data_IF_726386068123
#
_entry.id   IF_726386068123
#
_cell.length_a   1.000
_cell.length_b   1.000
_cell.length_c   1.000
_cell.angle_alpha   90.00
_cell.angle_beta   90.00
_cell.angle_gamma   90.00
#
_symmetry.space_group_name_H-M   'P 1'
#
loop_
_entity.id
_entity.type
_entity.pdbx_description
1 polymer ?
#
# COMPACT_ATOMS: atom_id res chain seq x y z
N UNK A 1 -3.38 14.33 -2.41
CA UNK A 1 -3.90 14.69 -1.71
C UNK A 1 -5.27 14.87 -1.61
N UNK A 2 -6.38 14.88 -1.46
CA UNK A 2 -7.68 15.78 -1.60
C UNK A 2 -7.85 16.67 -0.57
N UNK A 3 -8.04 17.61 -1.08
CA UNK A 3 -8.38 19.09 -0.24
C UNK A 3 -10.09 19.42 -0.26
N UNK A 4 -10.82 19.10 -1.61
CA UNK A 4 -12.26 19.50 -1.76
C UNK A 4 -12.66 18.00 -2.83
N UNK A 5 -14.10 17.77 -2.82
CA UNK A 5 -14.81 17.39 -3.72
C UNK A 5 -16.06 17.59 -3.48
N UNK A 6 -16.30 18.45 -4.81
CA UNK A 6 -17.43 18.95 -5.64
C UNK A 6 -18.41 18.52 -6.53
N UNK A 7 -19.42 17.69 -6.41
CA UNK A 7 -19.82 16.87 -7.28
C UNK A 7 -19.16 15.80 -8.22
N UNK A 8 -18.51 16.26 -9.30
CA UNK A 8 -17.25 15.26 -10.17
C UNK A 8 -15.91 15.87 -10.05
N UNK A 9 -15.78 17.09 -9.32
CA UNK A 9 -14.23 17.89 -9.15
C UNK A 9 -13.97 17.79 -8.00
N UNK A 10 -12.64 17.20 -8.52
CA UNK A 10 -11.59 17.26 -6.90
C UNK A 10 -10.57 18.28 -7.06
N UNK A 11 -10.49 18.55 -5.78
CA UNK A 11 -8.91 19.44 -5.93
C UNK A 11 -8.25 18.57 -5.16
N UNK A 12 -6.91 18.58 -5.97
CA UNK A 12 -5.59 17.46 -5.25
C UNK A 12 -4.67 18.11 -5.12
N UNK A 13 -3.49 17.74 -4.12
CA UNK A 13 -2.53 18.33 -3.89
C UNK A 13 -1.31 17.18 -4.48
N UNK A 14 -0.40 17.72 -5.03
CA UNK A 14 0.46 16.33 -5.46
C UNK A 14 2.06 16.37 -5.29
N UNK A 15 2.82 15.78 -5.20
CA UNK A 15 4.47 15.61 -5.02
C UNK A 15 4.97 16.45 -6.03
N UNK A 16 4.59 16.58 -7.19
CA UNK A 16 4.94 16.94 -8.36
C UNK A 16 3.98 17.04 -9.71
N UNK A 17 4.22 16.55 -11.03
CA UNK A 17 3.52 16.49 -11.82
C UNK A 17 2.35 15.17 -11.56
N UNK A 18 1.48 15.39 -11.76
CA UNK A 18 0.24 14.26 -11.68
C UNK A 18 0.23 13.40 -13.42
N UNK A 19 0.38 11.88 -13.22
CA UNK A 19 0.88 11.12 -13.95
C UNK A 19 -0.55 10.94 -14.70
N UNK A 20 -1.90 11.15 -13.88
CA UNK A 20 -3.20 10.96 -14.23
C UNK A 20 -3.29 11.70 -15.99
N UNK A 21 -3.86 10.83 -16.37
CA UNK A 21 -4.49 11.48 -17.90
C UNK A 21 -5.50 11.54 -17.95
N UNK A 22 -6.37 11.89 -18.99
CA UNK A 22 -7.62 11.91 -19.22
C UNK A 22 -8.08 10.26 -19.82
N UNK A 23 -9.46 9.75 -19.21
CA UNK A 23 -9.65 8.25 -19.61
C UNK A 23 -8.83 7.56 -18.82
N UNK A 24 -7.79 7.69 -17.84
CA UNK A 24 -7.32 6.66 -17.21
C UNK A 24 -8.05 6.36 -15.31
N UNK A 25 -8.03 5.20 -15.30
CA UNK A 25 -8.75 4.70 -13.90
C UNK A 25 -7.92 5.33 -12.99
N UNK A 26 -9.00 5.64 -11.77
CA UNK A 26 -8.31 5.92 -10.68
C UNK A 26 -8.49 5.81 -9.30
N UNK A 27 -8.00 5.32 -8.42
CA UNK A 27 -8.76 4.64 -7.27
C UNK A 27 -8.43 5.91 -6.22
N UNK A 28 -9.50 5.77 -5.31
CA UNK A 28 -10.30 6.98 -4.45
C UNK A 28 -9.76 6.08 -2.94
N UNK A 29 -9.46 6.76 -2.23
CA UNK A 29 -9.11 6.40 -0.82
C UNK A 29 -9.50 7.20 0.15
N UNK A 30 -10.59 6.66 1.18
CA UNK A 30 -10.95 7.75 2.14
C UNK A 30 -9.81 7.63 3.48
N UNK A 31 -9.80 8.75 4.19
CA UNK A 31 -8.65 8.79 5.36
C UNK A 31 -8.65 7.56 6.48
N UNK A 32 -9.61 6.96 6.44
CA UNK A 32 -10.04 5.45 7.01
C UNK A 32 -9.25 4.58 6.33
N UNK A 33 -8.44 4.74 5.03
CA UNK A 33 -8.04 3.70 4.28
C UNK A 33 -8.77 2.95 3.50
N UNK A 34 -10.22 3.06 3.60
CA UNK A 34 -11.60 2.17 3.07
C UNK A 34 -11.47 2.97 1.56
N UNK A 35 -11.35 2.25 1.10
CA UNK A 35 -11.13 2.24 -0.53
C UNK A 35 -12.60 1.92 -1.34
N UNK A 36 -13.30 3.64 -2.38
CA UNK A 36 -14.17 3.86 -2.54
C UNK A 36 -13.88 2.74 -3.88
N UNK A 37 -15.34 2.80 -4.83
CA UNK A 37 -15.17 2.14 -6.17
C UNK A 37 -14.44 3.17 -7.05
N UNK A 38 -13.69 2.53 -8.31
CA UNK A 38 -12.93 3.55 -9.20
C UNK A 38 -13.84 4.38 -9.58
N UNK A 39 -12.58 5.27 -10.41
CA UNK A 39 -13.76 6.36 -11.24
C UNK A 39 -12.71 6.35 -12.30
N UNK A 40 -13.20 6.92 -13.47
CA UNK A 40 -11.66 7.92 -14.42
C UNK A 40 -11.82 9.22 -14.52
N UNK A 41 -10.80 9.61 -14.71
CA UNK A 41 -10.58 10.99 -15.16
C UNK A 41 -10.84 11.60 -16.38
N UNK A 42 -11.48 12.33 -16.37
CA UNK A 42 -12.17 12.83 -17.08
C UNK A 42 -11.46 14.52 -17.73
N UNK A 43 -10.63 14.95 -16.70
CA UNK A 43 -9.66 16.08 -16.91
C UNK A 43 -8.84 15.96 -16.02
N UNK A 44 -7.53 16.77 -16.10
CA UNK A 44 -6.94 17.13 -15.14
C UNK A 44 -5.94 18.32 -15.20
N UNK A 45 -6.39 19.27 -14.75
CA UNK A 45 -6.04 21.05 -15.25
C UNK A 45 -5.13 21.10 -13.66
N UNK A 46 -4.10 22.26 -13.85
CA UNK A 46 -3.09 22.48 -12.80
C UNK A 46 -4.42 23.64 -12.24
N UNK A 47 -4.08 23.82 -10.83
CA UNK A 47 -5.63 24.55 -10.16
C UNK A 47 -4.56 25.56 -9.05
N UNK A 48 -3.08 26.17 -10.14
CA UNK A 48 -3.05 27.30 -9.03
C UNK A 48 -1.74 26.50 -8.16
N UNK A 49 -1.72 27.47 -7.13
CA UNK A 49 -1.17 27.93 -5.72
C UNK A 49 -1.46 26.89 -4.76
N UNK A 50 -0.61 25.99 -3.89
CA UNK A 50 -1.50 26.18 -2.49
C UNK A 50 -1.81 26.70 -1.52
N UNK A 51 -3.18 26.79 -1.07
CA UNK A 51 -3.78 27.80 -0.18
C UNK A 51 -3.22 27.64 1.07
N UNK A 52 -3.29 28.66 1.55
CA UNK A 52 -2.43 28.66 3.49
C UNK A 52 -3.77 27.50 3.84
N UNK A 53 -4.58 27.60 4.29
CA UNK A 53 -5.73 26.93 4.80
C UNK A 53 -5.32 25.24 4.36
N UNK A 54 -4.72 25.13 3.08
CA UNK A 54 -4.33 23.68 2.84
C UNK A 54 -3.11 22.92 3.27
N UNK A 55 -1.93 24.29 3.47
CA UNK A 55 -0.90 23.95 4.14
C UNK A 55 -1.26 23.82 5.97
N UNK A 56 -2.02 24.67 6.23
CA UNK A 56 -2.21 24.34 7.59
C UNK A 56 -3.13 23.22 8.24
N UNK A 57 -3.68 22.19 7.32
CA UNK A 57 -4.41 21.46 7.29
C UNK A 57 -3.57 20.04 7.40
N UNK A 58 -2.28 20.04 6.12
CA UNK A 58 -1.48 19.02 5.52
C UNK A 58 -0.60 19.59 7.59
N UNK A 59 -0.41 20.00 7.87
CA UNK A 59 0.80 20.27 8.97
C UNK A 59 0.02 19.60 9.88
N UNK A 60 -1.12 19.11 10.23
CA UNK A 60 -2.16 18.57 11.18
C UNK A 60 -2.25 16.97 10.51
N UNK A 61 -1.62 16.43 9.52
CA UNK A 61 -1.95 15.06 9.20
C UNK A 61 -0.90 14.31 9.57
N UNK A 62 -1.11 12.95 9.58
CA UNK A 62 -0.18 11.99 9.33
C UNK A 62 0.76 11.72 8.50
N UNK A 63 1.82 12.94 7.88
CA UNK A 63 2.24 12.62 6.62
C UNK A 63 3.49 12.61 7.06
N UNK A 64 4.69 12.33 6.18
CA UNK A 64 6.38 12.40 6.34
C UNK A 64 6.72 14.31 6.41
N UNK A 65 7.47 14.58 7.61
CA UNK A 65 7.69 15.52 7.23
C UNK A 65 8.03 16.68 6.18
N UNK A 66 8.75 16.30 5.24
CA UNK A 66 8.66 17.00 4.16
C UNK A 66 7.40 17.41 3.62
N UNK A 67 6.27 16.56 3.63
CA UNK A 67 5.19 16.59 3.08
C UNK A 67 4.21 17.57 4.14
N UNK A 68 4.44 17.55 5.29
CA UNK A 68 3.53 18.49 6.36
C UNK A 68 4.69 20.00 6.30
N UNK A 69 5.77 20.11 6.14
CA UNK A 69 6.26 21.42 5.67
C UNK A 69 6.08 21.87 4.46
N UNK A 70 5.08 21.24 3.62
CA UNK A 70 4.86 21.69 2.33
C UNK A 70 6.11 21.38 1.02
N UNK A 71 7.47 21.34 1.57
CA UNK A 71 8.22 20.89 0.44
C UNK A 71 8.27 20.02 -0.56
N UNK A 72 7.91 18.47 -0.17
CA UNK A 72 6.95 17.75 -0.96
C UNK A 72 6.23 18.10 -1.88
N UNK A 73 5.06 18.94 -1.66
CA UNK A 73 3.85 19.24 -1.85
C UNK A 73 4.51 20.43 -2.84
N UNK A 74 4.21 20.47 -4.33
CA UNK A 74 4.57 21.52 -5.42
C UNK A 74 3.43 21.69 -5.93
N UNK A 75 2.44 20.89 -6.03
CA UNK A 75 1.32 21.33 -7.33
C UNK A 75 0.08 21.32 -6.49
N UNK A 76 -1.01 22.33 -7.06
CA UNK A 76 -2.65 21.83 -6.96
C UNK A 76 -2.99 21.40 -8.33
N UNK A 77 -3.94 20.51 -8.13
CA UNK A 77 -4.63 20.15 -9.52
C UNK A 77 -6.09 20.28 -8.99
N UNK A 78 -6.99 20.51 -10.28
CA UNK A 78 -8.51 20.02 -10.70
C UNK A 78 -8.36 18.59 -11.47
N UNK A 79 -9.27 17.93 -10.76
CA UNK A 79 -9.50 16.07 -11.60
C UNK A 79 -10.76 16.59 -11.36
N UNK A 80 -11.45 16.27 -12.84
CA UNK A 80 -12.68 16.26 -13.16
C UNK A 80 -12.74 14.61 -13.36
N UNK A 81 -14.25 13.78 -13.15
CA UNK A 81 -13.97 12.53 -12.37
C UNK A 81 -15.36 12.01 -13.42
N UNK A 82 -15.31 11.15 -14.39
CA UNK A 82 -16.72 10.83 -14.58
C UNK A 82 -18.35 10.69 -13.88
N UNK A 83 -17.82 10.60 -12.78
CA UNK A 83 -19.06 10.65 -11.93
C UNK A 83 -18.87 11.51 -10.39
N UNK A 84 -19.70 11.84 -9.84
CA UNK A 84 -19.86 12.42 -8.39
C UNK A 84 -19.48 11.26 -7.63
N UNK A 85 -18.76 12.19 -6.75
CA UNK A 85 -17.75 11.61 -5.46
C UNK A 85 -17.92 12.62 -4.56
N UNK A 86 -18.50 11.98 -2.84
CA UNK A 86 -18.18 12.65 -1.64
C UNK A 86 -16.98 12.23 -0.66
N UNK A 87 -15.95 12.75 -1.38
CA UNK A 87 -14.56 12.37 -0.43
C UNK A 87 -14.23 13.47 0.50
N UNK A 88 -14.27 13.71 1.80
CA UNK A 88 -14.00 13.98 2.94
C UNK A 88 -12.75 14.58 2.56
N UNK A 89 -12.16 15.94 3.18
CA UNK A 89 -10.78 16.32 2.72
C UNK A 89 -9.84 15.71 3.71
N UNK A 90 -8.29 14.95 2.61
CA UNK A 90 -8.14 14.12 3.17
C UNK A 90 -7.37 12.78 2.77
N UNK A 91 -8.48 12.59 1.82
CA UNK A 91 -8.53 11.47 1.12
C UNK A 91 -7.35 11.70 0.05
N UNK A 92 -7.47 10.31 -0.33
CA UNK A 92 -6.26 10.15 -1.56
C UNK A 92 -6.60 9.88 -2.55
N UNK A 93 -5.79 10.27 -3.95
CA UNK A 93 -6.61 9.88 -4.95
C UNK A 93 -5.23 9.51 -5.59
N UNK A 94 -5.33 8.17 -6.25
CA UNK A 94 -4.09 7.66 -6.85
C UNK A 94 -4.51 6.88 -8.38
N UNK A 95 -3.35 6.55 -9.13
CA UNK A 95 -3.05 6.18 -10.57
C UNK A 95 -3.55 4.76 -10.29
N UNK A 96 -4.45 4.48 -10.98
CA UNK A 96 -4.59 2.72 -10.87
C UNK A 96 -3.79 2.31 -12.30
N UNK A 97 -3.59 2.26 -13.38
CA UNK A 97 -2.80 2.01 -14.51
C UNK A 97 -1.83 2.37 -14.70
N UNK A 98 -0.81 3.92 -14.21
CA UNK A 98 0.35 3.89 -14.73
C UNK A 98 1.36 3.84 -13.09
N UNK A 99 1.55 2.66 -12.95
CA UNK A 99 2.14 2.57 -11.73
C UNK A 99 3.03 0.76 -12.10
N UNK A 100 3.24 0.86 -13.16
CA UNK A 100 4.23 -0.22 -13.37
C UNK A 100 3.26 -1.52 -13.30
N UNK A 101 2.27 -1.83 -13.72
CA UNK A 101 1.15 -2.93 -13.99
C UNK A 101 1.82 -4.23 -14.78
N UNK A 102 1.24 -5.18 -14.22
CA UNK A 102 1.94 -6.43 -15.22
C UNK A 102 3.84 -7.05 -15.41
N UNK A 103 4.09 -6.55 -13.71
CA UNK A 103 5.16 -6.93 -13.80
C UNK A 103 5.74 -8.18 -13.25
N UNK A 104 6.95 -8.36 -13.89
CA UNK A 104 7.74 -10.12 -13.04
C UNK A 104 9.02 -9.70 -12.70
N UNK A 105 8.97 -10.38 -11.19
CA UNK A 105 9.82 -10.55 -10.59
C UNK A 105 10.22 -12.24 -10.44
N UNK A 106 11.15 -12.71 -11.25
CA UNK A 106 11.51 -14.26 -11.14
C UNK A 106 12.72 -14.98 -11.06
N UNK A 107 13.04 -15.84 -10.28
CA UNK A 107 14.20 -16.42 -10.46
C UNK A 107 15.72 -15.36 -9.92
N UNK A 108 15.27 -14.15 -8.84
CA UNK A 108 16.16 -13.60 -8.42
C UNK A 108 16.87 -14.00 -7.69
N UNK A 109 18.19 -13.16 -6.96
CA UNK A 109 18.83 -13.21 -5.86
C UNK A 109 18.89 -12.01 -5.09
N UNK A 110 18.21 -11.56 -4.57
CA UNK A 110 18.22 -10.48 -3.27
C UNK A 110 18.66 -10.73 -1.98
N UNK A 111 19.40 -9.76 -1.45
CA UNK A 111 19.43 -10.13 0.37
C UNK A 111 20.94 -8.86 0.46
N UNK A 112 20.89 -9.28 1.86
CA UNK A 112 21.91 -8.21 2.92
C UNK A 112 22.16 -7.34 2.17
N UNK A 113 20.89 -6.50 2.52
CA UNK A 113 20.72 -4.86 2.18
C UNK A 113 19.77 -4.58 3.32
N UNK A 114 20.05 -2.99 3.28
CA UNK A 114 19.60 -2.33 4.37
C UNK A 114 17.60 -2.12 4.58
N UNK A 115 17.08 -2.57 3.32
CA UNK A 115 15.82 -1.92 3.29
C UNK A 115 14.57 -3.64 3.11
N UNK A 116 13.88 -3.42 2.35
CA UNK A 116 12.73 -4.42 1.78
C UNK A 116 14.11 -5.29 0.83
N UNK A 117 14.09 -6.40 0.77
CA UNK A 117 14.10 -6.78 -0.35
C UNK A 117 13.42 -6.37 -1.58
N UNK A 118 11.86 -6.56 -1.85
CA UNK A 118 10.82 -6.22 -3.01
C UNK A 118 10.12 -5.02 -2.29
N UNK A 119 9.76 -3.76 -2.70
CA UNK A 119 8.45 -3.11 -2.57
C UNK A 119 7.59 -2.83 -3.89
N UNK A 120 6.15 -3.65 -3.98
CA UNK A 120 5.48 -3.59 -4.49
C UNK A 120 4.30 -2.56 -4.49
N UNK A 121 3.94 -1.91 -6.00
CA UNK A 121 3.08 -0.74 -5.25
C UNK A 121 2.37 -0.43 -6.94
N UNK A 122 2.06 -1.85 -7.53
CA UNK A 122 1.60 -2.19 -8.58
C UNK A 122 0.81 -3.49 -8.47
N UNK A 123 -0.10 -3.39 -9.69
CA UNK A 123 -0.98 -4.57 -9.70
C UNK A 123 -0.65 -5.37 -10.92
N UNK A 124 -1.21 -6.55 -11.25
CA UNK A 124 -1.35 -7.63 -12.29
C UNK A 124 0.25 -8.12 -12.23
N UNK A 125 0.59 -8.55 -11.02
CA UNK A 125 2.20 -9.10 -11.33
C UNK A 125 2.59 -10.44 -10.66
N UNK A 126 3.61 -10.72 -10.79
CA UNK A 126 4.22 -11.80 -9.66
C UNK A 126 5.95 -11.64 -9.63
N UNK A 127 5.24 -12.61 -8.13
CA UNK A 127 6.61 -12.49 -7.28
C UNK A 127 6.85 -13.91 -7.00
N UNK A 128 8.18 -14.57 -8.13
CA UNK A 128 7.90 -16.50 -8.40
C UNK A 128 9.19 -16.84 -8.65
N UNK A 129 10.11 -17.98 -7.49
CA UNK A 129 11.06 -18.92 -7.68
C UNK A 129 12.42 -16.97 -7.24
N UNK A 130 11.96 -16.50 -6.38
CA UNK A 130 13.06 -15.97 -6.27
C UNK A 130 13.66 -16.46 -4.60
N UNK A 131 14.81 -16.26 -4.39
CA UNK A 131 15.79 -16.04 -3.60
C UNK A 131 15.87 -14.84 -2.94
N UNK A 132 15.67 -14.62 -1.77
CA UNK A 132 16.11 -13.63 -0.81
C UNK A 132 16.42 -13.99 0.73
N UNK A 133 17.72 -13.36 0.80
CA UNK A 133 18.35 -13.52 2.32
C UNK A 133 18.83 -12.02 2.74
N UNK A 134 18.94 -12.44 4.37
CA UNK A 134 19.12 -11.24 5.25
C UNK A 134 19.22 -10.06 4.82
N UNK A 135 17.45 -9.95 3.99
CA UNK A 135 16.79 -8.10 4.31
C UNK A 135 16.70 -7.73 5.44
N UNK A 136 17.24 -6.35 5.83
CA UNK A 136 16.63 -5.89 7.27
C UNK A 136 15.38 -5.63 7.68
N UNK A 137 14.92 -5.45 6.33
CA UNK A 137 13.19 -5.18 6.30
C UNK A 137 12.42 -6.52 5.82
N UNK A 138 11.51 -6.09 5.83
CA UNK A 138 10.34 -7.33 4.93
C UNK A 138 11.32 -7.66 3.61
N UNK A 139 11.33 -9.30 3.11
CA UNK A 139 11.94 -9.94 1.70
C UNK A 139 10.97 -9.26 0.83
N UNK A 140 9.45 -9.32 0.94
CA UNK A 140 8.56 -8.89 0.24
C UNK A 140 7.77 -7.68 0.70
N UNK A 141 7.45 -6.42 0.20
CA UNK A 141 6.38 -6.05 0.93
C UNK A 141 5.57 -5.51 -0.09
N UNK A 142 4.24 -5.32 0.13
CA UNK A 142 3.12 -5.04 -0.89
C UNK A 142 2.72 -3.74 0.10
N UNK A 143 2.84 -2.29 -0.21
CA UNK A 143 2.07 -1.49 0.63
C UNK A 143 1.76 -0.30 -0.59
N UNK A 144 0.49 0.69 -0.63
CA UNK A 144 0.41 1.38 -1.62
C UNK A 144 1.49 2.54 -0.55
N UNK A 145 1.92 3.18 0.63
CA UNK A 145 2.16 3.95 1.32
C UNK A 145 1.17 5.63 0.89
N UNK A 146 -0.15 5.19 1.23
CA UNK A 146 -1.18 6.31 0.72
C UNK A 146 -0.36 7.50 1.58
N UNK A 147 -0.52 7.76 2.48
CA UNK A 147 -0.01 8.68 3.53
C UNK A 147 1.56 9.19 3.11
N UNK A 148 2.39 8.77 2.38
CA UNK A 148 3.34 8.89 1.76
C UNK A 148 3.19 9.72 0.28
N UNK A 149 1.78 9.51 -0.16
CA UNK A 149 1.65 9.83 -1.22
C UNK A 149 2.42 9.34 -2.51
N UNK A 150 2.51 7.75 -2.63
CA UNK A 150 3.94 7.27 -3.44
C UNK A 150 2.93 6.83 -4.41
N UNK A 151 1.90 6.04 -4.02
CA UNK A 151 0.92 4.94 -4.99
C UNK A 151 -0.20 4.40 -4.28
N UNK A 152 -1.32 4.04 -5.04
CA UNK A 152 -2.33 3.44 -4.68
C UNK A 152 -2.32 1.61 -4.20
N UNK A 153 -3.26 1.08 -4.21
CA UNK A 153 -3.19 -0.22 -4.16
C UNK A 153 -3.02 -1.28 -4.78
N UNK A 154 -2.74 -2.46 -4.54
CA UNK A 154 -2.35 -3.64 -5.41
C UNK A 154 -3.12 -4.98 -6.25
N UNK A 155 -3.56 -5.35 -6.92
CA UNK A 155 -4.46 -6.38 -6.96
C UNK A 155 -3.91 -6.83 -7.86
N UNK A 156 -4.46 -8.61 -8.03
CA UNK A 156 -3.96 -9.67 -9.03
C UNK A 156 -2.85 -9.87 -9.00
N UNK A 157 -2.30 -10.07 -7.69
CA UNK A 157 -0.97 -10.42 -7.16
C UNK A 157 -0.75 -11.82 -6.52
N UNK A 158 0.22 -12.74 -7.64
CA UNK A 158 0.73 -14.03 -7.47
C UNK A 158 2.27 -13.74 -6.84
N UNK A 159 2.63 -14.22 -5.41
CA UNK A 159 3.62 -14.61 -4.78
C UNK A 159 4.18 -16.03 -4.49
N UNK A 160 4.98 -16.61 -4.96
CA UNK A 160 4.73 -17.92 -5.33
C UNK A 160 6.10 -18.31 -4.95
N UNK A 161 6.19 -19.87 -4.80
CA UNK A 161 7.87 -20.37 -4.89
C UNK A 161 8.95 -19.70 -4.59
N UNK A 162 8.67 -18.45 -3.90
CA UNK A 162 10.00 -17.60 -3.43
C UNK A 162 10.27 -18.12 -1.88
N UNK A 163 11.47 -18.62 -1.61
CA UNK A 163 12.78 -19.02 -0.45
C UNK A 163 13.32 -17.71 0.09
N UNK A 164 12.48 -17.42 1.28
CA UNK A 164 12.87 -16.46 2.31
C UNK A 164 13.59 -16.77 3.69
N UNK A 165 14.65 -15.99 3.74
CA UNK A 165 15.78 -16.49 5.32
C UNK A 165 16.25 -15.37 5.75
N UNK A 166 16.01 -15.60 7.06
CA UNK A 166 16.97 -14.42 7.87
C UNK A 166 16.81 -13.23 7.96
N UNK A 167 15.14 -12.53 7.41
CA UNK A 167 14.99 -11.63 7.67
C UNK A 167 14.49 -10.86 8.95
N UNK A 168 15.30 -9.50 8.96
CA UNK A 168 14.81 -8.43 10.28
C UNK A 168 12.86 -8.38 10.43
N UNK A 169 12.36 -7.64 9.22
CA UNK A 169 11.76 -7.66 9.00
C UNK A 169 10.02 -8.86 8.62
N UNK A 170 9.14 -8.53 8.88
CA UNK A 170 7.68 -9.76 8.51
C UNK A 170 8.41 -9.91 6.97
N UNK A 171 8.72 -11.33 6.69
CA UNK A 171 9.06 -11.89 5.46
C UNK A 171 8.49 -11.19 4.13
N UNK A 172 6.76 -11.61 4.21
CA UNK A 172 6.16 -11.55 3.05
C UNK A 172 4.83 -11.00 4.12
N UNK A 173 4.71 -9.52 3.61
CA UNK A 173 4.12 -8.17 4.56
C UNK A 173 2.88 -7.51 3.34
N UNK A 174 2.14 -7.60 3.24
CA UNK A 174 0.61 -6.88 2.81
C UNK A 174 0.05 -6.32 3.63
N UNK A 175 0.29 -4.78 3.36
CA UNK A 175 -0.31 -4.19 4.06
C UNK A 175 -1.02 -2.77 3.83
N UNK A 176 -2.11 -2.44 4.25
CA UNK A 176 -2.73 -0.93 3.97
C UNK A 176 -3.09 -0.46 5.26
N UNK A 177 -2.66 1.39 5.49
CA UNK A 177 -3.03 1.81 6.97
C UNK A 177 -4.34 2.91 6.17
N UNK A 178 -5.08 3.68 7.31
CA UNK A 178 -5.73 4.69 7.04
C UNK A 178 -4.57 5.52 7.22
N UNK A 179 -5.28 6.89 7.38
CA UNK A 179 -4.20 8.13 7.84
C UNK A 179 -3.66 8.45 9.58
N UNK A 180 -4.68 7.63 10.01
CA UNK A 180 -4.37 7.11 11.73
C UNK A 180 -3.23 6.70 11.85
N UNK A 181 -2.81 5.45 10.65
CA UNK A 181 -1.49 4.65 11.36
C UNK A 181 -2.82 3.49 11.66
N UNK A 182 -3.94 3.16 11.64
CA UNK A 182 -4.86 1.78 11.90
C UNK A 182 -5.06 1.29 10.49
N UNK A 183 -5.03 -0.02 10.53
CA UNK A 183 -5.41 -1.66 9.51
C UNK A 183 -6.40 -0.89 8.98
N UNK A 184 -6.32 -0.63 7.08
CA UNK A 184 -6.83 -0.11 6.80
C UNK A 184 -8.55 -1.21 6.59
N UNK A 185 -9.90 -1.24 6.08
CA UNK A 185 -10.83 -2.01 6.12
C UNK A 185 -10.24 -2.86 4.71
N UNK A 186 -11.11 -4.19 4.69
CA UNK A 186 -10.80 -5.03 3.36
C UNK A 186 -11.00 -4.17 2.27
N UNK A 187 -10.37 -5.11 1.21
CA UNK A 187 -10.65 -4.51 -0.34
C UNK A 187 -9.45 -3.31 -0.37
N UNK A 188 -9.13 -3.03 0.40
CA UNK A 188 -7.14 -2.01 -0.11
C UNK A 188 -6.98 -2.74 -1.18
N UNK A 189 -6.40 -3.92 -0.75
CA UNK A 189 -5.90 -5.14 -1.98
C UNK A 189 -7.21 -5.99 -2.16
N UNK A 190 -6.68 -6.62 -3.87
CA UNK A 190 -7.75 -7.43 -3.83
C UNK A 190 -6.86 -8.68 -4.51
N UNK A 191 -7.61 -10.01 -4.88
CA UNK A 191 -7.29 -11.01 -5.42
C UNK A 191 -5.75 -11.69 -5.32
N UNK A 192 -4.72 -11.71 -4.00
CA UNK A 192 -3.61 -11.86 -3.84
C UNK A 192 -3.89 -13.26 -3.50
N UNK A 193 -2.87 -13.75 -3.85
CA UNK A 193 -2.62 -15.42 -4.09
C UNK A 193 -1.34 -15.73 -3.52
N UNK A 194 -0.62 -16.55 -2.19
CA UNK A 194 0.39 -16.69 -1.53
C UNK A 194 0.77 -18.21 -1.54
N UNK A 195 1.49 -18.88 -2.27
CA UNK A 195 1.44 -20.14 -2.08
C UNK A 195 2.75 -21.09 -2.41
N UNK A 196 3.13 -22.01 -1.72
CA UNK A 196 4.38 -22.50 -2.37
C UNK A 196 5.85 -21.71 -1.66
N UNK A 197 5.93 -21.00 -1.20
CA UNK A 197 6.88 -19.88 -0.45
C UNK A 197 7.55 -20.99 0.76
N UNK A 198 8.95 -20.66 0.75
CA UNK A 198 9.43 -21.47 1.90
C UNK A 198 9.95 -20.07 2.98
N UNK A 199 9.95 -20.04 3.67
CA UNK A 199 9.98 -18.88 4.95
C UNK A 199 10.91 -19.90 5.85
N UNK A 200 12.13 -19.42 6.63
CA UNK A 200 12.94 -19.82 7.47
C UNK A 200 13.67 -19.18 7.96
N UNK A 201 14.10 -19.25 9.25
CA UNK A 201 15.40 -18.12 10.04
C UNK A 201 14.77 -16.90 10.30
N UNK A 202 13.19 -16.80 9.97
CA UNK A 202 12.61 -15.11 10.41
C UNK A 202 11.65 -14.86 11.70
N UNK A 203 11.04 -13.45 12.01
CA UNK A 203 10.62 -13.43 13.50
C UNK A 203 9.10 -13.64 12.67
N UNK A 204 8.32 -13.99 13.25
CA UNK A 204 6.79 -14.17 13.02
C UNK A 204 6.50 -13.29 13.32
N UNK A 205 5.04 -12.88 12.44
CA UNK A 205 5.00 -13.82 11.76
C UNK A 205 5.49 -13.76 10.23
N UNK A 206 5.33 -15.27 9.73
CA UNK A 206 6.20 -14.97 8.41
C UNK A 206 5.54 -14.88 7.16
N UNK A 207 4.00 -14.38 6.95
CA UNK A 207 3.16 -13.42 6.41
C UNK A 207 1.99 -12.84 7.64
N UNK A 208 2.24 -11.56 7.03
CA UNK A 208 0.98 -11.50 7.35
C UNK A 208 0.25 -10.19 6.21
N UNK A 209 -1.18 -10.07 6.35
CA UNK A 209 -1.78 -9.95 4.95
C UNK A 209 -3.01 -8.95 5.82
N UNK A 210 -2.93 -7.95 5.48
CA UNK A 210 -3.95 -6.78 6.28
C UNK A 210 -5.11 -7.06 4.62
N UNK A 211 -6.30 -6.00 5.02
CA UNK A 211 -6.73 -5.13 3.91
C UNK A 211 -7.14 -5.50 2.96
N UNK A 212 -6.83 -7.08 2.47
CA UNK A 212 -7.24 -7.77 1.07
C UNK A 212 -8.59 -8.17 1.25
N UNK A 213 -9.02 -7.96 0.52
CA UNK A 213 -10.32 -9.12 -0.38
C UNK A 213 -10.06 -10.01 -1.22
N UNK A 214 -10.86 -11.18 -1.53
CA UNK A 214 -10.52 -12.12 -2.24
C UNK A 214 -9.24 -12.74 -2.03
N UNK A 215 -8.47 -12.73 -0.49
CA UNK A 215 -7.25 -13.70 -0.56
C UNK A 215 -7.52 -15.32 -0.44
N UNK A 216 -5.63 -15.53 -0.83
CA UNK A 216 -5.76 -17.03 -1.26
C UNK A 216 -4.66 -17.34 -0.69
N UNK A 217 -4.31 -17.49 0.61
CA UNK A 217 -3.14 -18.39 1.04
C UNK A 217 -3.30 -20.05 0.96
N UNK A 218 -2.41 -20.59 0.29
CA UNK A 218 -2.41 -21.89 0.09
C UNK A 218 -0.84 -22.60 0.81
N UNK A 219 -0.42 -23.99 0.29
CA UNK A 219 0.32 -24.61 1.29
C UNK A 219 1.71 -24.14 1.09
N UNK A 220 2.46 -23.04 2.35
CA UNK A 220 3.54 -22.63 2.83
C UNK A 220 4.47 -23.51 3.43
N UNK A 221 5.81 -23.57 3.25
CA UNK A 221 7.17 -24.10 4.48
C UNK A 221 7.20 -22.88 5.34
N UNK A 222 6.86 -23.03 6.24
CA UNK A 222 6.87 -21.90 7.24
C UNK A 222 7.93 -22.69 8.82
N UNK A 223 8.82 -22.15 8.98
CA UNK A 223 9.86 -23.12 9.90
C UNK A 223 11.16 -22.11 9.98
N UNK A 224 11.35 -22.49 11.21
CA UNK A 224 12.92 -22.47 12.41
C UNK A 224 12.53 -20.48 13.15
N UNK A 225 11.62 -20.02 13.42
CA UNK A 225 11.37 -19.22 13.90
C UNK A 225 12.50 -18.64 14.80
N UNK A 226 12.64 -17.37 14.86
CA UNK A 226 13.87 -16.31 15.75
C UNK A 226 12.08 -15.66 16.48
N UNK A 227 12.08 -16.07 17.37
CA UNK A 227 10.79 -15.79 18.03
C UNK A 227 11.29 -14.14 18.72
N UNK A 228 9.94 -13.29 17.49
CA UNK A 228 9.55 -12.00 18.40
C UNK A 228 8.58 -12.04 19.59
N UNK A 229 9.18 -11.13 20.30
CA UNK A 229 8.10 -11.42 22.02
C UNK A 229 7.51 -10.31 22.12
N UNK A 230 7.32 -9.37 20.84
CA UNK A 230 6.16 -8.44 20.84
C UNK A 230 5.60 -8.66 19.61
N UNK A 231 4.22 -8.38 20.30
CA UNK A 231 3.15 -8.26 19.01
C UNK A 231 3.42 -6.87 18.31
N UNK A 232 3.08 -5.99 17.13
CA UNK A 232 3.07 -4.86 17.14
C UNK A 232 1.70 -4.31 17.25
N UNK A 233 1.74 -2.72 17.71
CA UNK A 233 0.88 -2.05 18.70
C UNK A 233 -0.35 -1.77 17.39
N UNK A 234 -0.14 -1.75 16.45
CA UNK A 234 -1.61 -1.69 15.09
C UNK A 234 -1.84 -2.76 14.85
N UNK A 235 -1.67 -3.99 15.43
CA UNK A 235 -1.68 -5.45 15.21
C UNK A 235 -2.68 -6.20 16.54
N UNK A 236 -2.37 -5.51 17.79
CA UNK A 236 -2.81 -5.35 18.87
C UNK A 236 -4.37 -4.36 19.04
N UNK A 237 -3.96 -3.11 18.72
CA UNK A 237 -5.61 -2.71 17.82
C UNK A 237 -6.24 -3.40 17.40
N UNK A 238 -5.89 -3.82 16.38
CA UNK A 238 -6.66 -4.56 15.77
C UNK A 238 -7.36 -6.20 16.27
N UNK A 239 -7.24 -6.60 17.46
CA UNK A 239 -7.35 -7.24 18.22
C UNK A 239 -6.71 -9.00 18.50
N UNK A 240 -5.39 -8.67 17.85
CA UNK A 240 -4.62 -9.63 17.68
C UNK A 240 -3.98 -9.92 19.55
N UNK A 241 -4.05 -11.22 19.85
CA UNK A 241 -3.49 -11.84 21.47
C UNK A 241 -2.36 -12.52 21.29
N UNK A 242 -1.95 -13.17 20.08
CA UNK A 242 -1.40 -14.03 19.85
C UNK A 242 -0.26 -14.00 18.23
N UNK A 243 0.87 -14.20 17.98
CA UNK A 243 1.74 -13.81 17.18
C UNK A 243 1.40 -15.28 16.56
N UNK A 244 1.23 -15.67 15.33
CA UNK A 244 1.03 -16.80 14.32
C UNK A 244 1.67 -17.05 13.20
N UNK A 245 2.38 -17.96 12.66
CA UNK A 245 3.13 -18.37 11.14
C UNK A 245 2.45 -17.14 10.23
N UNK A 246 1.00 -17.48 9.94
CA UNK A 246 0.10 -16.74 9.29
C UNK A 246 -0.71 -15.75 10.11
N UNK A 247 -0.88 -14.47 9.66
CA UNK A 247 -1.43 -13.66 10.27
C UNK A 247 -2.61 -12.71 9.07
N UNK A 248 -4.21 -12.58 9.46
CA UNK A 248 -4.72 -12.25 8.64
C UNK A 248 -5.53 -11.02 9.26
N UNK A 249 -5.47 -9.97 9.11
CA UNK A 249 -6.87 -9.13 9.53
C UNK A 249 -7.35 -7.99 8.15
N UNK A 250 -8.60 -8.23 8.63
CA UNK A 250 -9.67 -7.20 7.94
C UNK A 250 -9.08 -7.69 6.46
N UNK A 251 -9.41 -9.53 6.47
CA UNK A 251 -9.35 -9.93 4.67
C UNK A 251 -10.54 -10.89 4.74
N UNK A 252 -10.93 -10.97 3.64
CA UNK A 252 -11.61 -11.95 3.09
C UNK A 252 -11.46 -12.52 2.27
N UNK A 253 -11.75 -13.79 2.34
CA UNK A 253 -12.12 -15.22 1.19
C UNK A 253 -12.22 -15.00 -0.21
#
# INVERSE_FOLDING_TARGET
MIMSSQGKELRVLAKGNMNIQPGDPVELVLYTGERLPDAKAVSVQPAGVILESERAFLAQQNLDAGLKSGRGLGKAFTVTLDREVAIPRGGVLCSANRIGNGFAVRNCNFGFNRSRGILIKASHGEITGNHMEGCWMSAILVSPEYWWLEAGSSSDLKITGNTVTNCGGIPICIEATGGSGDIAPAGAHRNITITGNTVTGCAMPAILVTSTANLQIGPNILDHWIMSQHLPADMRRAGLTQLKPVVEINCSK
#
